data_IF_131757409157
#
_entry.id   IF_131757409157
#
_cell.length_a   1.000
_cell.length_b   1.000
_cell.length_c   1.000
_cell.angle_alpha   90.00
_cell.angle_beta   90.00
_cell.angle_gamma   90.00
#
_symmetry.space_group_name_H-M   'P 1'
#
loop_
_entity.id
_entity.type
_entity.pdbx_description
1 polymer ?
#
# COMPACT_ATOMS: atom_id res chain seq x y z
N UNK A 1 -12.45 -34.79 -5.78
CA UNK A 1 -13.17 -33.24 -5.73
C UNK A 1 -12.76 -32.02 -6.73
N UNK A 2 -12.71 -32.10 -8.04
CA UNK A 2 -12.15 -30.50 -8.47
C UNK A 2 -13.31 -29.29 -7.77
N UNK A 3 -12.80 -28.38 -7.34
CA UNK A 3 -13.25 -27.15 -7.09
C UNK A 3 -13.08 -26.25 -8.26
N UNK A 4 -13.72 -25.48 -8.85
CA UNK A 4 -13.28 -25.02 -9.66
C UNK A 4 -12.49 -23.25 -9.72
N UNK A 5 -11.33 -23.73 -9.26
CA UNK A 5 -10.47 -22.68 -9.47
C UNK A 5 -10.55 -21.97 -10.97
N UNK A 6 -10.72 -20.53 -10.52
CA UNK A 6 -10.93 -19.33 -11.89
C UNK A 6 -9.07 -19.22 -11.60
N UNK A 7 -8.33 -20.40 -13.07
CA UNK A 7 -6.91 -19.91 -13.72
C UNK A 7 -6.91 -18.81 -14.16
N UNK A 8 -6.31 -18.11 -13.63
CA UNK A 8 -5.49 -16.96 -14.90
C UNK A 8 -5.41 -17.44 -16.47
N UNK A 9 -5.29 -16.89 -17.44
CA UNK A 9 -5.96 -16.96 -18.56
C UNK A 9 -4.31 -17.14 -19.11
N UNK A 10 -3.63 -18.53 -19.05
CA UNK A 10 -2.41 -19.16 -19.92
C UNK A 10 -3.26 -20.01 -20.92
N UNK A 11 -2.38 -19.03 -22.02
CA UNK A 11 -2.50 -19.64 -23.15
C UNK A 11 -1.19 -20.96 -23.16
N UNK A 12 -1.73 -22.08 -23.45
CA UNK A 12 -0.58 -23.62 -23.86
C UNK A 12 -0.05 -23.35 -25.02
N UNK A 13 1.33 -23.57 -25.16
CA UNK A 13 1.92 -23.23 -26.53
C UNK A 13 1.33 -24.43 -27.36
N UNK A 14 0.73 -24.04 -28.40
CA UNK A 14 -0.55 -24.83 -29.53
C UNK A 14 -1.36 -24.32 -29.92
N UNK A 15 -2.35 -23.04 -29.42
CA UNK A 15 -3.50 -22.32 -29.78
C UNK A 15 -3.71 -21.33 -30.41
N UNK A 16 -3.83 -21.42 -31.30
CA UNK A 16 -4.03 -20.30 -32.42
C UNK A 16 -5.22 -20.55 -33.02
N UNK A 17 -6.24 -19.18 -32.71
CA UNK A 17 -7.22 -18.79 -32.69
C UNK A 17 -8.07 -18.85 -31.35
N UNK A 18 -8.44 -17.89 -31.01
CA UNK A 18 -10.19 -17.23 -30.13
C UNK A 18 -9.81 -15.66 -30.40
N UNK A 19 -10.97 -15.10 -31.19
CA UNK A 19 -11.25 -14.23 -30.96
C UNK A 19 -12.02 -13.69 -30.37
N UNK A 20 -11.86 -13.34 -28.80
CA UNK A 20 -13.25 -13.05 -27.71
C UNK A 20 -12.67 -11.47 -27.18
N UNK A 21 -14.09 -10.18 -27.55
CA UNK A 21 -13.25 -9.22 -27.33
C UNK A 21 -13.40 -8.43 -26.04
N UNK A 22 -12.65 -8.04 -25.71
CA UNK A 22 -12.32 -7.63 -24.36
C UNK A 22 -13.30 -6.16 -24.11
N UNK A 23 -13.37 -6.19 -22.70
CA UNK A 23 -14.30 -5.45 -22.14
C UNK A 23 -14.08 -4.23 -21.82
N UNK A 24 -14.39 -2.92 -22.89
CA UNK A 24 -14.40 -1.86 -22.24
C UNK A 24 -12.81 -1.01 -22.41
N UNK A 25 -12.22 -0.80 -23.51
CA UNK A 25 -11.45 0.25 -24.31
C UNK A 25 -11.80 1.58 -23.67
N UNK A 26 -11.40 2.30 -22.99
CA UNK A 26 -12.16 4.03 -23.12
C UNK A 26 -11.36 4.75 -24.58
N UNK A 27 -12.08 4.82 -24.83
CA UNK A 27 -12.13 5.78 -26.50
C UNK A 27 -10.95 7.22 -26.22
N UNK A 28 -9.85 6.93 -26.38
CA UNK A 28 -8.66 7.89 -26.81
C UNK A 28 -8.79 8.79 -27.57
N UNK A 29 -9.77 8.28 -28.56
CA UNK A 29 -9.59 9.08 -30.37
C UNK A 29 -10.07 10.79 -30.36
N UNK A 30 -10.32 11.41 -28.96
CA UNK A 30 -11.02 12.46 -29.07
C UNK A 30 -9.94 13.84 -28.67
N UNK A 31 -8.81 13.48 -28.95
CA UNK A 31 -7.31 14.49 -28.60
C UNK A 31 -6.74 14.39 -30.35
N UNK A 32 -7.11 14.58 -31.15
CA UNK A 32 -6.36 14.95 -32.54
C UNK A 32 -5.89 16.37 -32.47
N UNK A 33 -4.68 16.63 -32.32
CA UNK A 33 -4.37 17.55 -33.04
C UNK A 33 -3.73 17.90 -34.16
N UNK A 34 -4.51 18.63 -35.13
CA UNK A 34 -3.98 19.03 -36.39
C UNK A 34 -3.55 20.18 -36.81
N UNK A 35 -2.16 20.47 -36.21
CA UNK A 35 -1.74 21.17 -36.94
C UNK A 35 -0.26 20.86 -36.67
N UNK A 36 0.65 21.97 -38.34
CA UNK A 36 1.96 21.54 -38.00
C UNK A 36 2.59 22.20 -36.86
N UNK A 37 3.57 21.28 -35.99
CA UNK A 37 4.51 21.92 -34.72
C UNK A 37 5.50 22.61 -35.18
N UNK A 38 5.49 23.75 -34.37
CA UNK A 38 6.60 24.75 -34.73
C UNK A 38 7.99 24.11 -34.04
N UNK A 39 8.85 24.37 -34.77
CA UNK A 39 10.28 23.31 -34.92
C UNK A 39 10.82 24.43 -33.89
N UNK A 40 10.54 24.92 -32.97
CA UNK A 40 11.36 25.40 -31.35
C UNK A 40 10.55 25.17 -30.74
N UNK A 41 9.19 24.54 -30.84
CA UNK A 41 8.71 23.99 -29.44
C UNK A 41 9.70 23.03 -28.73
N UNK A 42 10.41 23.07 -27.61
CA UNK A 42 10.69 21.96 -26.29
C UNK A 42 9.55 21.26 -26.04
N UNK A 43 9.89 20.30 -26.54
CA UNK A 43 8.51 19.32 -25.78
C UNK A 43 8.35 18.77 -24.32
N UNK A 44 9.23 19.91 -23.73
CA UNK A 44 8.88 19.82 -22.51
C UNK A 44 8.36 20.92 -21.29
N UNK A 45 7.92 22.11 -21.99
CA UNK A 45 7.19 22.73 -20.98
C UNK A 45 6.10 22.44 -20.56
N UNK A 46 6.14 22.03 -19.05
CA UNK A 46 5.22 21.38 -17.71
C UNK A 46 4.27 22.12 -17.74
N UNK A 47 3.24 21.92 -17.89
CA UNK A 47 1.73 22.94 -17.58
C UNK A 47 1.76 23.59 -16.59
N UNK A 48 1.77 25.21 -16.38
CA UNK A 48 1.53 26.16 -15.26
C UNK A 48 0.84 25.60 -14.41
N UNK A 49 -0.14 24.39 -14.37
CA UNK A 49 -1.38 24.35 -13.56
C UNK A 49 -1.45 23.09 -12.87
N UNK A 50 -0.34 23.02 -12.26
CA UNK A 50 -0.72 21.91 -11.07
C UNK A 50 -1.50 22.63 -10.34
N UNK A 51 -2.38 21.89 -9.39
CA UNK A 51 -2.65 22.60 -8.00
C UNK A 51 -2.76 22.60 -7.02
N UNK A 52 -2.33 24.12 -6.21
CA UNK A 52 -1.51 24.38 -5.27
C UNK A 52 -1.83 23.85 -3.55
N UNK A 53 -2.50 22.52 -3.99
CA UNK A 53 -2.49 21.56 -2.71
C UNK A 53 -1.32 20.95 -2.01
N UNK A 54 0.15 20.96 -3.13
CA UNK A 54 1.17 20.02 -1.91
C UNK A 54 1.71 20.72 -1.20
N UNK A 55 1.77 22.25 -1.59
CA UNK A 55 3.22 23.49 -0.67
C UNK A 55 3.08 23.63 0.84
N UNK A 56 1.86 23.08 1.65
CA UNK A 56 1.00 23.53 3.10
C UNK A 56 1.39 21.94 3.85
N UNK A 57 2.49 21.11 3.22
CA UNK A 57 2.84 19.89 4.03
C UNK A 57 4.41 19.72 4.49
N UNK A 58 5.29 20.83 3.90
CA UNK A 58 6.21 20.63 4.82
C UNK A 58 6.89 21.61 6.43
N UNK A 59 5.87 22.74 5.95
CA UNK A 59 6.05 23.84 7.07
C UNK A 59 5.93 23.16 8.74
N UNK A 60 5.06 22.31 8.19
CA UNK A 60 3.85 21.94 10.11
C UNK A 60 4.81 20.55 10.67
N UNK A 61 5.70 20.28 10.69
CA UNK A 61 6.81 19.25 11.21
C UNK A 61 7.93 19.51 12.09
N UNK A 62 8.28 20.72 11.82
CA UNK A 62 9.78 21.48 12.82
C UNK A 62 9.30 21.80 13.99
N UNK A 63 7.79 22.15 13.85
CA UNK A 63 7.63 22.90 15.24
C UNK A 63 6.96 22.24 15.85
N UNK A 64 6.44 21.07 16.15
CA UNK A 64 5.76 19.55 16.78
C UNK A 64 6.99 19.13 18.12
N UNK A 65 8.28 19.08 17.39
CA UNK A 65 9.42 18.38 18.49
C UNK A 65 10.19 19.43 18.90
N UNK A 66 9.76 20.75 19.12
CA UNK A 66 10.20 21.72 19.92
C UNK A 66 9.78 22.07 21.83
N UNK A 67 8.13 21.16 21.28
CA UNK A 67 7.15 21.88 22.38
C UNK A 67 7.22 20.04 23.34
N UNK A 68 7.81 19.37 23.25
CA UNK A 68 7.90 18.37 24.25
C UNK A 68 8.94 18.18 25.26
N UNK A 69 10.36 18.61 24.35
CA UNK A 69 11.42 18.85 25.61
C UNK A 69 11.36 19.65 26.57
N UNK A 70 10.57 20.94 26.70
CA UNK A 70 10.63 21.39 27.57
C UNK A 70 9.68 21.08 28.83
N UNK A 71 9.46 20.10 29.00
CA UNK A 71 8.01 19.94 30.13
C UNK A 71 9.23 18.86 31.57
N UNK A 72 10.45 18.34 30.60
CA UNK A 72 10.74 17.50 31.61
C UNK A 72 12.08 18.13 32.55
N UNK A 73 12.67 19.34 32.81
CA UNK A 73 13.69 19.85 33.60
C UNK A 73 13.26 20.58 34.57
N UNK A 74 11.85 20.82 35.05
CA UNK A 74 11.94 21.58 36.27
C UNK A 74 11.15 20.87 37.40
N UNK A 75 12.27 20.42 38.41
CA UNK A 75 11.19 19.41 39.74
C UNK A 75 12.33 19.07 40.39
N UNK A 76 14.07 19.40 40.63
CA UNK A 76 15.06 18.57 41.78
C UNK A 76 15.26 20.00 42.76
N UNK A 77 14.71 19.99 43.21
CA UNK A 77 15.82 21.08 44.21
C UNK A 77 15.81 20.21 46.04
N UNK A 78 17.18 19.73 45.97
CA UNK A 78 17.45 19.19 47.69
C UNK A 78 17.88 20.46 48.43
N UNK A 79 17.15 20.24 49.35
CA UNK A 79 17.89 21.27 50.53
C UNK A 79 18.00 19.89 51.67
N UNK A 80 19.28 19.93 51.97
CA UNK A 80 19.09 19.34 53.57
C UNK A 80 19.60 20.00 54.26
N UNK A 81 19.48 19.27 55.51
CA UNK A 81 20.24 19.99 56.81
C UNK A 81 19.59 20.72 57.62
N UNK A 82 19.56 20.20 58.95
CA UNK A 82 19.05 20.96 60.59
C UNK A 82 18.36 20.61 61.40
N UNK A 83 18.97 19.42 62.05
CA UNK A 83 18.36 19.03 63.57
C UNK A 83 18.99 20.19 64.46
N UNK A 84 18.98 20.51 65.68
CA UNK A 84 17.69 20.72 67.05
C UNK A 84 17.61 21.22 67.75
N UNK A 85 17.20 22.21 68.23
CA UNK A 85 17.66 22.10 69.59
C UNK A 85 16.34 22.33 70.40
N UNK A 86 16.23 21.85 71.67
CA UNK A 86 15.47 22.13 73.30
C UNK A 86 15.84 23.17 73.95
N UNK A 87 14.03 23.84 74.40
CA UNK A 87 13.78 24.22 75.79
C UNK A 87 12.51 24.43 75.44
N UNK A 88 12.24 24.08 76.89
CA UNK A 88 11.87 23.85 78.41
C UNK A 88 10.47 24.80 78.73
N UNK A 89 9.52 24.45 79.12
CA UNK A 89 9.06 25.17 80.51
C UNK A 89 8.13 26.43 80.13
N UNK A 90 6.72 26.18 80.92
CA UNK A 90 5.90 26.83 81.89
C UNK A 90 4.58 26.90 81.54
N UNK A 91 3.77 26.26 82.42
CA UNK A 91 2.83 26.78 83.36
C UNK A 91 1.58 27.28 82.64
N UNK A 92 0.10 26.71 82.53
CA UNK A 92 -0.88 26.45 83.44
C UNK A 92 -1.69 28.10 83.61
N UNK A 93 -3.05 27.93 82.07
CA UNK A 93 -3.71 28.86 82.72
C UNK A 93 -4.93 27.69 82.35
N UNK A 94 -6.29 27.56 83.45
CA UNK A 94 -7.37 26.59 83.32
C UNK A 94 -8.63 27.85 82.72
N UNK A 95 -9.25 28.36 81.44
CA UNK A 95 -10.36 28.44 81.37
C UNK A 95 -11.35 28.04 80.70
N UNK A 96 -12.57 28.18 80.76
CA UNK A 96 -14.00 27.37 80.77
C UNK A 96 -14.83 26.90 79.73
N UNK A 97 -14.85 25.49 79.68
CA UNK A 97 -15.53 24.51 78.54
C UNK A 97 -16.61 25.18 78.16
N UNK A 98 -16.23 25.78 76.51
CA UNK A 98 -17.69 26.11 75.85
C UNK A 98 -18.64 24.40 75.44
N UNK A 99 -20.00 24.42 75.67
CA UNK A 99 -20.61 23.51 75.54
C UNK A 99 -20.25 22.80 73.95
N UNK A 100 -20.12 21.96 73.48
CA UNK A 100 -19.90 20.88 72.06
C UNK A 100 -21.08 21.53 71.61
N UNK A 101 -21.55 21.69 70.73
CA UNK A 101 -22.67 22.22 69.64
C UNK A 101 -22.20 20.54 69.00
N UNK A 102 -23.41 19.82 69.04
CA UNK A 102 -23.58 18.26 68.30
C UNK A 102 -23.22 19.07 66.97
N UNK A 103 -22.47 18.92 66.20
CA UNK A 103 -22.50 18.47 64.36
C UNK A 103 -23.78 17.21 64.22
N UNK A 104 -25.18 17.56 64.19
CA UNK A 104 -26.24 17.13 63.57
C UNK A 104 -25.39 16.92 61.81
N UNK A 105 -24.78 15.18 62.07
CA UNK A 105 -24.47 14.45 60.40
C UNK A 105 -25.53 14.41 59.74
N UNK A 106 -26.49 15.44 59.16
CA UNK A 106 -27.40 15.34 58.22
C UNK A 106 -27.15 15.78 57.06
N UNK A 107 -25.96 15.70 57.03
CA UNK A 107 -25.21 16.22 55.33
C UNK A 107 -24.80 14.94 54.36
N UNK A 108 -24.51 14.29 55.09
CA UNK A 108 -23.90 12.86 54.61
C UNK A 108 -24.96 11.70 53.58
N UNK A 109 -25.77 11.94 54.63
CA UNK A 109 -27.05 10.70 53.38
C UNK A 109 -27.09 11.81 51.88
N UNK A 110 -27.65 12.78 52.25
CA UNK A 110 -27.88 13.16 50.96
C UNK A 110 -26.36 13.29 49.80
N UNK A 111 -25.32 13.48 50.35
CA UNK A 111 -24.04 13.47 49.90
C UNK A 111 -23.78 11.94 49.18
N UNK A 112 -23.68 10.52 50.33
CA UNK A 112 -23.88 9.42 49.63
C UNK A 112 -25.17 9.26 48.91
N UNK A 113 -26.50 9.78 48.87
CA UNK A 113 -27.38 9.18 47.48
C UNK A 113 -27.09 9.99 46.13
N UNK A 114 -26.39 11.34 46.47
CA UNK A 114 -26.23 12.11 45.03
C UNK A 114 -24.90 11.55 44.67
N UNK A 115 -23.80 11.29 45.09
CA UNK A 115 -22.58 10.12 45.41
C UNK A 115 -23.06 8.74 44.00
N UNK A 116 -24.28 8.18 44.69
CA UNK A 116 -24.81 6.96 44.24
C UNK A 116 -25.55 7.17 43.00
N UNK A 117 -26.14 8.21 42.71
CA UNK A 117 -26.71 8.49 41.46
C UNK A 117 -26.14 8.92 40.61
N UNK A 118 -25.05 9.68 40.78
CA UNK A 118 -24.07 9.68 39.94
C UNK A 118 -23.15 9.14 39.28
N UNK A 119 -22.46 7.68 39.93
CA UNK A 119 -21.77 6.43 40.04
C UNK A 119 -22.65 6.01 38.94
N UNK A 120 -24.17 6.07 39.37
CA UNK A 120 -25.60 4.95 38.74
C UNK A 120 -25.71 5.35 37.48
N UNK A 121 -25.74 6.71 37.18
CA UNK A 121 -25.50 7.05 35.71
C UNK A 121 -24.75 7.15 35.44
N UNK A 122 -23.36 6.99 35.78
CA UNK A 122 -21.83 6.70 35.27
C UNK A 122 -22.21 5.42 34.35
N UNK A 123 -22.51 4.58 35.70
CA UNK A 123 -22.52 2.94 35.20
C UNK A 123 -23.86 2.89 33.57
N UNK A 124 -24.97 3.50 34.06
CA UNK A 124 -25.60 3.42 32.76
C UNK A 124 -24.74 3.86 31.47
N UNK A 125 -24.25 4.79 31.80
CA UNK A 125 -23.60 5.62 30.26
C UNK A 125 -22.43 4.53 29.86
N UNK A 126 -21.68 4.11 30.62
CA UNK A 126 -20.44 3.15 30.14
C UNK A 126 -21.37 2.32 29.47
N UNK A 127 -21.92 1.38 29.55
CA UNK A 127 -23.35 0.31 29.37
C UNK A 127 -23.69 0.27 28.07
N UNK A 128 -24.36 1.92 27.80
CA UNK A 128 -24.51 2.08 26.87
C UNK A 128 -23.93 1.96 25.63
N UNK A 129 -22.35 2.87 26.19
CA UNK A 129 -21.49 3.16 25.22
C UNK A 129 -21.12 1.79 24.74
N UNK A 130 -20.80 0.70 25.64
CA UNK A 130 -19.95 -0.32 25.11
C UNK A 130 -21.14 -1.43 24.56
N UNK A 131 -22.63 -1.12 24.74
CA UNK A 131 -23.65 -1.60 23.90
C UNK A 131 -24.25 -0.91 22.67
N UNK A 132 -23.53 0.61 21.95
CA UNK A 132 -24.11 1.17 21.01
C UNK A 132 -22.91 0.87 20.25
N UNK A 133 -21.42 0.75 20.69
CA UNK A 133 -20.07 1.04 19.49
C UNK A 133 -19.60 -0.73 19.65
N UNK A 134 -21.28 -1.58 18.77
CA UNK A 134 -20.45 -2.77 18.72
C UNK A 134 -20.74 -3.34 17.21
N UNK A 135 -19.89 -4.20 16.72
CA UNK A 135 -19.74 -4.17 15.63
C UNK A 135 -21.30 -5.09 15.22
N UNK A 136 -22.21 -4.48 14.25
CA UNK A 136 -23.36 -4.72 13.74
C UNK A 136 -23.12 -5.45 12.35
N UNK A 137 -22.55 -4.68 11.60
CA UNK A 137 -22.33 -4.55 10.13
C UNK A 137 -20.77 -4.70 9.70
N UNK A 138 -20.59 -5.48 8.40
CA UNK A 138 -19.29 -5.83 8.30
C UNK A 138 -19.51 -5.31 6.60
N UNK A 139 -19.03 -4.14 5.68
CA UNK A 139 -19.05 -4.06 4.91
C UNK A 139 -17.44 -4.63 3.92
N UNK A 140 -17.66 -5.59 2.85
CA UNK A 140 -16.56 -5.25 2.03
C UNK A 140 -16.18 -4.76 0.44
N UNK A 141 -15.15 -3.90 0.81
CA UNK A 141 -14.86 -2.66 -0.26
C UNK A 141 -13.76 -3.51 -1.42
N UNK A 142 -13.88 -3.65 -2.72
CA UNK A 142 -12.65 -3.96 -3.43
C UNK A 142 -12.27 -5.07 -3.90
N UNK A 143 -12.97 -6.28 -3.49
CA UNK A 143 -12.93 -7.66 -3.57
C UNK A 143 -13.63 -8.26 -4.68
N UNK A 144 -12.90 -8.66 -5.59
CA UNK A 144 -13.32 -9.03 -6.98
C UNK A 144 -12.90 -10.53 -6.81
N UNK A 145 -11.76 -11.61 -6.75
CA UNK A 145 -11.91 -12.83 -6.35
C UNK A 145 -11.92 -13.02 -5.67
N UNK A 146 -11.99 -13.53 -4.57
CA UNK A 146 -12.07 -13.15 -3.43
C UNK A 146 -13.36 -12.98 -2.78
N UNK A 147 -14.35 -14.00 -2.21
CA UNK A 147 -15.57 -13.93 -1.70
C UNK A 147 -15.43 -12.95 -0.22
N UNK A 148 -16.81 -11.80 -0.50
CA UNK A 148 -16.75 -11.03 0.80
C UNK A 148 -16.74 -11.42 2.69
N UNK A 149 -17.77 -13.17 2.30
CA UNK A 149 -17.52 -13.81 3.61
C UNK A 149 -16.01 -14.44 3.85
N UNK A 150 -14.74 -14.93 3.12
CA UNK A 150 -13.96 -15.17 3.16
C UNK A 150 -12.85 -13.46 4.03
N UNK A 151 -12.90 -12.45 3.14
CA UNK A 151 -12.09 -11.78 3.89
C UNK A 151 -12.78 -10.58 4.86
N UNK A 152 -14.19 -11.27 5.18
CA UNK A 152 -14.42 -11.31 7.06
C UNK A 152 -13.88 -12.43 7.65
N UNK A 153 -13.88 -13.74 6.93
CA UNK A 153 -13.33 -14.55 7.79
C UNK A 153 -11.81 -13.87 8.63
N UNK A 154 -10.99 -13.90 7.08
CA UNK A 154 -9.53 -13.73 7.37
C UNK A 154 -9.15 -12.30 8.28
N UNK A 155 -10.03 -11.02 8.14
CA UNK A 155 -9.68 -10.05 9.03
C UNK A 155 -9.88 -10.25 10.25
N UNK A 156 -10.99 -11.61 10.91
CA UNK A 156 -10.60 -11.85 12.26
C UNK A 156 -12.07 -10.84 12.91
N UNK A 157 -12.60 -9.94 12.18
CA UNK A 157 -13.47 -9.15 13.19
C UNK A 157 -14.79 -10.45 13.62
N UNK A 158 -15.40 -10.11 14.52
CA UNK A 158 -16.41 -10.44 14.22
C UNK A 158 -17.53 -9.47 15.07
N UNK A 159 -18.70 -10.22 14.68
CA UNK A 159 -20.30 -9.25 14.93
C UNK A 159 -20.39 -9.66 16.85
N UNK A 160 -20.27 -7.93 16.86
CA UNK A 160 -20.75 -8.11 18.31
C UNK A 160 -19.34 -7.86 19.48
N UNK A 161 -18.33 -7.40 18.22
CA UNK A 161 -17.16 -6.76 19.40
C UNK A 161 -17.05 -5.24 19.49
N UNK A 162 -16.13 -4.61 20.03
CA UNK A 162 -16.16 -3.89 20.17
C UNK A 162 -15.30 -2.52 18.95
N UNK A 163 -15.98 -1.55 18.22
CA UNK A 163 -15.58 -1.22 17.11
C UNK A 163 -14.36 -0.22 17.41
N UNK A 164 -14.65 0.34 18.89
CA UNK A 164 -13.54 1.17 19.35
C UNK A 164 -12.14 0.24 19.75
N UNK A 165 -11.91 -0.87 19.65
CA UNK A 165 -10.68 -1.64 20.01
C UNK A 165 -10.01 -2.36 18.89
N UNK A 166 -10.88 -2.05 17.58
CA UNK A 166 -10.71 -2.42 16.36
C UNK A 166 -8.73 -1.31 16.28
N UNK A 167 -7.48 -2.06 15.73
CA UNK A 167 -7.27 -1.19 15.08
C UNK A 167 -7.02 -1.46 13.58
N UNK A 168 -6.73 -0.81 12.95
CA UNK A 168 -6.48 -0.63 11.27
C UNK A 168 -4.76 -1.31 11.33
N UNK A 169 -3.99 -1.11 11.44
CA UNK A 169 -2.82 -1.58 11.09
C UNK A 169 -2.62 -3.04 11.76
N UNK A 170 -3.55 -3.25 13.04
CA UNK A 170 -3.51 -5.12 13.19
C UNK A 170 -4.51 -5.90 12.67
N UNK A 171 -5.55 -5.07 12.50
CA UNK A 171 -6.47 -5.72 11.36
C UNK A 171 -5.54 -6.04 9.81
N UNK A 172 -5.02 -5.15 9.17
CA UNK A 172 -4.31 -5.37 8.01
C UNK A 172 -3.48 -6.25 8.04
N UNK A 173 -2.30 -6.64 8.96
CA UNK A 173 -1.16 -7.25 8.77
C UNK A 173 -2.33 -8.71 9.01
N UNK A 174 -2.81 -9.07 10.38
CA UNK A 174 -3.77 -9.95 10.16
C UNK A 174 -4.38 -10.34 9.21
N UNK A 175 -5.10 -9.67 8.49
CA UNK A 175 -5.55 -10.48 7.30
C UNK A 175 -5.05 -10.83 6.26
N UNK A 176 -3.62 -9.95 5.75
CA UNK A 176 -2.66 -10.46 4.98
C UNK A 176 -2.04 -11.71 5.22
N UNK A 177 -1.30 -11.88 6.86
CA UNK A 177 -0.89 -13.03 6.83
C UNK A 177 -1.81 -14.02 6.91
N UNK A 178 -3.10 -14.03 7.35
CA UNK A 178 -4.22 -15.41 7.26
C UNK A 178 -4.17 -15.67 5.77
N UNK A 179 -4.39 -14.63 4.97
CA UNK A 179 -4.44 -15.11 3.17
C UNK A 179 -3.48 -15.62 3.00
N UNK A 180 -2.31 -15.34 3.46
CA UNK A 180 -1.62 -16.19 2.98
C UNK A 180 -1.07 -17.85 3.56
N UNK A 181 -1.74 -17.83 4.52
CA UNK A 181 -1.53 -19.02 5.44
C UNK A 181 -2.91 -20.01 4.65
N UNK A 182 -4.18 -18.84 4.27
CA UNK A 182 -5.14 -19.79 3.41
C UNK A 182 -4.92 -20.11 2.52
N UNK A 183 -4.12 -19.49 1.73
CA UNK A 183 -3.74 -20.01 0.51
C UNK A 183 -2.33 -21.10 0.40
N UNK A 184 -1.21 -21.58 1.50
CA UNK A 184 -0.75 -22.16 1.96
C UNK A 184 -2.07 -23.98 2.08
N UNK A 185 -2.85 -23.24 2.86
CA UNK A 185 -3.76 -24.33 3.17
C UNK A 185 -4.54 -25.30 2.12
N UNK A 186 -5.12 -24.86 1.36
CA UNK A 186 -5.97 -24.67 0.13
C UNK A 186 -5.44 -24.53 -0.75
N UNK A 187 -4.06 -24.35 -1.28
CA UNK A 187 -3.79 -24.77 -2.80
C UNK A 187 -4.36 -23.12 -3.67
N UNK A 188 -5.09 -22.69 -3.07
CA UNK A 188 -5.67 -21.16 -4.23
C UNK A 188 -4.88 -20.06 -3.88
N UNK A 189 -4.08 -19.72 -4.91
CA UNK A 189 -3.04 -18.65 -5.08
C UNK A 189 -4.10 -17.66 -4.80
N UNK A 190 -5.19 -16.99 -5.11
CA UNK A 190 -5.67 -15.85 -5.15
C UNK A 190 -5.77 -15.43 -3.71
N UNK A 191 -5.35 -16.05 -2.65
CA UNK A 191 -5.37 -15.54 -1.70
C UNK A 191 -4.56 -14.53 -1.37
N UNK A 192 -3.02 -14.99 -2.53
CA UNK A 192 -1.61 -13.84 -2.25
C UNK A 192 -2.17 -13.32 -3.15
N UNK A 193 -3.49 -13.07 -3.73
CA UNK A 193 -3.30 -11.35 -4.20
C UNK A 193 -4.00 -10.52 -3.31
N UNK A 194 -4.62 -11.21 -2.08
CA UNK A 194 -5.40 -9.92 -1.34
C UNK A 194 -4.25 -9.13 -0.60
N UNK A 195 -4.65 -7.73 -0.83
CA UNK A 195 -3.76 -6.65 -0.17
C UNK A 195 -5.05 -5.44 0.81
N UNK A 196 -4.18 -5.88 1.72
CA UNK A 196 -5.50 -4.70 2.90
C UNK A 196 -5.08 -3.48 2.36
N UNK A 197 -6.23 -1.99 2.46
CA UNK A 197 -5.82 -0.55 2.00
C UNK A 197 -6.30 0.00 3.26
N UNK A 198 -7.76 -0.33 3.79
CA UNK A 198 -7.73 0.78 5.22
C UNK A 198 -8.72 -0.11 5.84
N UNK A 199 -9.27 0.55 7.39
CA UNK A 199 -10.38 0.12 8.05
C UNK A 199 -11.07 1.41 8.37
N UNK A 200 -12.56 1.47 7.85
CA UNK A 200 -12.75 2.66 8.37
C UNK A 200 -14.09 2.16 9.15
N UNK A 201 -14.69 2.99 9.78
CA UNK A 201 -15.17 2.61 11.49
C UNK A 201 -16.33 3.93 11.21
N UNK A 202 -17.45 3.58 10.71
CA UNK A 202 -18.82 3.96 10.55
C UNK A 202 -19.50 4.12 11.34
N UNK A 203 -19.36 4.96 12.55
CA UNK A 203 -20.47 4.94 14.23
C UNK A 203 -21.75 4.93 13.43
N UNK A 204 -22.55 4.31 14.61
CA UNK A 204 -22.40 3.64 15.75
C UNK A 204 -21.83 2.03 16.00
N UNK A 205 -21.94 1.16 14.12
CA UNK A 205 -21.82 0.02 14.50
C UNK A 205 -21.32 -0.73 13.44
N UNK A 206 -20.90 0.13 12.26
CA UNK A 206 -20.49 -0.19 10.50
C UNK A 206 -18.97 -0.79 10.99
N UNK A 207 -18.19 -1.40 10.05
CA UNK A 207 -16.77 -1.58 10.00
C UNK A 207 -17.00 -1.74 7.92
N UNK A 208 -15.87 -1.00 8.04
CA UNK A 208 -15.57 -1.20 6.13
C UNK A 208 -14.60 -1.69 5.89
N UNK A 209 -14.33 -2.70 5.66
CA UNK A 209 -12.72 -3.47 5.43
C UNK A 209 -12.49 -3.15 4.02
N UNK A 210 -11.96 -2.43 3.11
CA UNK A 210 -11.26 -2.06 2.09
C UNK A 210 -9.81 -2.79 1.70
N UNK A 211 -10.32 -3.72 0.70
CA UNK A 211 -9.43 -4.37 0.40
C UNK A 211 -9.09 -4.10 -1.06
N UNK A 212 -8.00 -4.21 -1.79
CA UNK A 212 -7.39 -4.28 -3.55
C UNK A 212 -7.13 -5.54 -3.76
N UNK A 213 -6.78 -6.56 -4.69
CA UNK A 213 -6.49 -7.62 -5.27
C UNK A 213 -5.28 -7.12 -6.12
N UNK A 214 -4.14 -7.49 -5.95
CA UNK A 214 -2.48 -7.26 -6.46
C UNK A 214 -3.18 -7.99 -8.18
N UNK A 215 -2.81 -7.56 -8.92
CA UNK A 215 -2.88 -7.34 -10.63
C UNK A 215 -0.94 -8.10 -10.75
N UNK A 216 -0.98 -9.24 -11.49
CA UNK A 216 -0.37 -9.72 -11.66
C UNK A 216 0.34 -8.81 -13.13
N UNK A 217 1.75 -8.73 -13.40
CA UNK A 217 2.44 -8.04 -14.24
C UNK A 217 3.66 -8.60 -14.73
N UNK A 218 4.28 -9.11 -14.19
CA UNK A 218 5.59 -9.73 -14.61
C UNK A 218 5.60 -11.06 -14.30
N UNK A 219 6.43 -12.08 -15.07
CA UNK A 219 7.00 -13.10 -14.61
C UNK A 219 8.28 -13.50 -14.68
N UNK A 220 9.09 -14.56 -14.11
CA UNK A 220 10.34 -14.49 -14.32
C UNK A 220 10.44 -16.54 -14.72
N UNK A 221 11.82 -16.55 -14.61
CA UNK A 221 12.63 -18.49 -14.41
C UNK A 221 13.59 -18.20 -13.50
N UNK A 222 13.47 -18.87 -12.61
CA UNK A 222 14.56 -18.80 -11.91
C UNK A 222 14.43 -20.82 -11.51
N UNK A 223 15.99 -21.57 -11.84
CA UNK A 223 16.31 -22.73 -11.29
C UNK A 223 15.07 -23.64 -11.73
N UNK A 224 14.38 -23.41 -13.43
CA UNK A 224 13.25 -24.17 -13.93
C UNK A 224 11.84 -23.80 -12.96
N UNK A 225 11.66 -22.94 -12.46
CA UNK A 225 10.54 -22.65 -11.09
C UNK A 225 9.88 -21.00 -12.37
N UNK A 226 9.18 -21.02 -12.15
CA UNK A 226 8.40 -20.06 -13.08
C UNK A 226 7.32 -19.17 -11.92
N UNK A 227 7.96 -18.18 -11.52
CA UNK A 227 7.16 -17.44 -10.81
C UNK A 227 6.41 -16.05 -11.20
N UNK A 228 5.17 -15.85 -10.64
CA UNK A 228 4.20 -14.83 -11.53
C UNK A 228 4.31 -14.04 -10.36
N UNK A 229 4.70 -12.33 -10.77
CA UNK A 229 4.81 -11.67 -9.65
C UNK A 229 4.03 -9.99 -9.54
N UNK A 230 3.48 -9.50 -9.09
CA UNK A 230 2.77 -7.69 -9.06
C UNK A 230 4.04 -7.02 -9.13
N UNK A 231 3.60 -5.70 -9.48
CA UNK A 231 5.08 -4.68 -9.71
C UNK A 231 5.41 -4.49 -8.72
N UNK A 232 5.18 -5.05 -7.36
CA UNK A 232 6.36 -4.61 -6.25
C UNK A 232 6.79 -5.88 -5.80
N UNK A 233 7.31 -6.71 -6.64
CA UNK A 233 7.94 -8.25 -6.95
C UNK A 233 7.12 -8.51 -5.97
N UNK A 234 5.67 -9.13 -5.04
CA UNK A 234 4.99 -9.88 -4.16
C UNK A 234 4.73 -11.17 -5.46
N UNK A 235 5.59 -12.23 -4.73
CA UNK A 235 5.01 -13.50 -6.03
C UNK A 235 3.73 -13.87 -5.12
N UNK A 236 2.93 -14.20 -6.45
CA UNK A 236 1.36 -14.30 -6.73
C UNK A 236 0.87 -15.48 -6.77
N UNK A 237 2.04 -16.25 -7.96
CA UNK A 237 1.69 -18.13 -8.38
C UNK A 237 3.31 -18.32 -8.60
N UNK A 238 3.67 -19.90 -8.35
CA UNK A 238 4.73 -19.87 -8.85
C UNK A 238 4.10 -21.69 -9.44
N UNK A 239 4.96 -22.04 -10.59
CA UNK A 239 4.84 -23.07 -11.28
C UNK A 239 6.25 -23.72 -11.68
N UNK A 240 6.39 -25.18 -11.23
CA UNK A 240 7.22 -26.19 -12.12
C UNK A 240 6.96 -26.37 -13.53
N UNK A 241 5.61 -25.95 -14.26
CA UNK A 241 5.09 -26.76 -15.63
C UNK A 241 5.48 -25.37 -16.84
N UNK A 242 6.51 -26.19 -17.51
CA UNK A 242 7.18 -25.13 -18.28
C UNK A 242 6.43 -24.96 -19.63
N UNK A 243 5.05 -25.28 -20.02
CA UNK A 243 4.21 -25.36 -20.83
C UNK A 243 3.51 -24.43 -20.34
N UNK A 244 2.92 -23.23 -19.39
CA UNK A 244 2.70 -22.35 -18.97
C UNK A 244 3.65 -20.80 -18.78
N UNK A 245 3.64 -20.13 -19.97
CA UNK A 245 3.62 -18.98 -20.06
C UNK A 245 2.50 -17.89 -19.94
N UNK A 246 2.45 -16.92 -19.50
CA UNK A 246 1.54 -15.76 -19.25
C UNK A 246 1.48 -15.07 -20.37
N UNK A 247 1.39 -14.99 -21.46
CA UNK A 247 1.38 -13.99 -22.65
C UNK A 247 1.20 -13.05 -22.69
N UNK A 248 0.23 -12.17 -21.56
CA UNK A 248 -0.04 -11.06 -21.44
C UNK A 248 0.79 -10.13 -20.25
N UNK A 249 1.60 -11.66 -19.78
CA UNK A 249 2.50 -10.76 -18.61
C UNK A 249 3.97 -10.34 -19.40
N UNK A 250 4.70 -9.39 -18.46
CA UNK A 250 5.83 -9.24 -19.07
C UNK A 250 6.86 -9.93 -18.39
N UNK A 251 7.94 -11.17 -19.27
CA UNK A 251 9.09 -11.84 -19.07
C UNK A 251 10.27 -10.72 -18.25
N UNK A 252 10.66 -11.07 -16.71
CA UNK A 252 11.56 -10.62 -16.90
C UNK A 252 12.78 -11.39 -16.44
N UNK A 253 14.10 -10.63 -17.16
CA UNK A 253 15.48 -11.58 -17.15
C UNK A 253 16.39 -10.60 -16.20
N UNK A 254 17.86 -11.78 -15.73
CA UNK A 254 18.25 -11.09 -15.20
C UNK A 254 18.62 -10.56 -13.80
N UNK A 255 17.73 -10.62 -12.91
CA UNK A 255 17.24 -10.49 -11.77
C UNK A 255 17.91 -11.15 -11.14
N UNK A 256 19.03 -10.95 -9.62
CA UNK A 256 20.31 -11.36 -9.19
C UNK A 256 19.41 -11.12 -7.46
N UNK A 257 18.80 -12.49 -7.49
CA UNK A 257 17.94 -12.81 -5.54
C UNK A 257 18.66 -13.53 -5.15
N UNK A 258 18.18 -12.62 -3.89
CA UNK A 258 18.68 -12.83 -2.56
C UNK A 258 17.41 -13.47 -1.82
N UNK A 259 16.53 -13.40 -1.88
CA UNK A 259 15.74 -14.60 -1.22
C UNK A 259 13.79 -13.91 -1.80
N UNK A 260 13.41 -14.55 -1.29
CA UNK A 260 11.36 -14.42 -0.89
C UNK A 260 11.18 -14.66 -2.68
N UNK A 261 12.19 -15.92 -2.67
CA UNK A 261 11.43 -17.19 -3.72
C UNK A 261 10.15 -17.85 -3.68
N UNK A 262 9.39 -17.52 -3.07
CA UNK A 262 7.79 -18.49 -2.98
C UNK A 262 6.68 -17.48 -3.10
N UNK A 263 5.83 -18.17 -3.56
CA UNK A 263 4.21 -17.27 -3.14
C UNK A 263 3.59 -16.82 -2.02
N UNK A 264 3.89 -15.87 -1.75
CA UNK A 264 2.96 -15.06 -0.73
C UNK A 264 4.31 -14.43 -0.30
N UNK A 265 5.26 -14.16 -0.96
CA UNK A 265 6.76 -13.70 -0.65
C UNK A 265 7.21 -12.42 -1.20
N UNK A 266 7.59 -11.36 -0.74
CA UNK A 266 8.09 -10.44 -1.62
C UNK A 266 9.92 -10.67 -2.41
N UNK A 267 9.97 -10.62 -3.33
CA UNK A 267 11.20 -10.99 -4.22
C UNK A 267 12.11 -9.86 -3.35
N UNK A 268 13.12 -10.33 -3.02
CA UNK A 268 14.26 -9.70 -2.68
C UNK A 268 15.45 -9.80 -3.38
N UNK A 269 16.18 -9.07 -4.03
CA UNK A 269 16.97 -8.99 -4.88
C UNK A 269 18.75 -8.11 -4.03
N UNK A 270 19.47 -9.03 -4.73
CA UNK A 270 20.49 -8.86 -4.12
C UNK A 270 20.96 -7.32 -4.10
N UNK A 271 21.10 -6.44 -5.10
CA UNK A 271 21.23 -5.30 -5.69
C UNK A 271 19.71 -4.17 -5.38
N UNK A 272 20.22 -3.10 -4.80
CA UNK A 272 19.58 -2.09 -4.42
C UNK A 272 19.23 -1.07 -5.36
N UNK A 273 20.44 -1.35 -6.34
CA UNK A 273 20.12 -0.13 -7.60
C UNK A 273 19.17 -1.16 -8.55
N UNK A 274 19.39 -2.73 -9.02
CA UNK A 274 18.44 -3.10 -9.65
C UNK A 274 17.29 -3.32 -9.19
N UNK A 275 16.46 -3.52 -7.71
CA UNK A 275 15.51 -3.32 -7.01
C UNK A 275 14.86 -1.86 -7.56
N UNK A 276 15.11 -0.78 -7.36
CA UNK A 276 14.83 0.58 -7.64
C UNK A 276 14.57 0.67 -8.84
N UNK A 277 15.47 0.01 -10.07
CA UNK A 277 14.99 0.11 -11.38
C UNK A 277 14.14 -0.58 -11.72
N UNK A 278 13.36 -1.79 -11.29
CA UNK A 278 12.38 -2.77 -11.33
C UNK A 278 10.80 -1.61 -10.74
N UNK A 279 11.35 -1.49 -9.38
CA UNK A 279 10.14 -0.74 -8.68
C UNK A 279 9.93 0.49 -9.73
N UNK A 280 10.67 1.07 -10.13
CA UNK A 280 10.04 2.29 -10.80
C UNK A 280 9.81 1.95 -13.08
N UNK A 281 10.08 1.13 -13.04
CA UNK A 281 10.18 0.81 -14.36
C UNK A 281 8.56 0.32 -14.01
N UNK A 282 8.30 -0.67 -13.53
CA UNK A 282 6.77 -1.27 -13.46
C UNK A 282 5.73 -0.45 -13.19
N UNK A 283 6.42 0.54 -12.45
CA UNK A 283 5.48 1.39 -11.85
C UNK A 283 5.46 2.34 -13.18
N UNK A 284 6.56 3.68 -13.99
CA UNK A 284 5.84 3.89 -15.23
C UNK A 284 5.41 3.50 -16.45
N UNK A 285 5.46 2.01 -16.32
CA UNK A 285 5.06 1.05 -17.47
C UNK A 285 3.70 1.03 -17.43
N UNK A 286 3.00 0.82 -16.12
CA UNK A 286 1.98 1.32 -15.41
C UNK A 286 1.43 2.09 -15.68
N UNK A 287 1.66 3.58 -15.33
CA UNK A 287 1.01 4.91 -15.60
C UNK A 287 0.80 5.14 -16.50
N UNK A 288 1.85 4.94 -17.62
CA UNK A 288 1.57 5.43 -19.43
C UNK A 288 1.00 4.57 -19.68
N UNK A 289 0.57 3.30 -19.26
CA UNK A 289 -0.52 2.35 -19.90
C UNK A 289 0.30 1.58 -20.87
N UNK A 290 1.54 1.24 -20.81
CA UNK A 290 2.15 0.33 -22.07
C UNK A 290 2.89 -1.11 -21.54
N UNK A 291 2.30 -1.58 -20.36
CA UNK A 291 2.95 -2.76 -19.92
C UNK A 291 2.26 -4.01 -20.80
N UNK A 292 1.51 -3.65 -21.47
CA UNK A 292 0.75 -4.74 -22.48
C UNK A 292 1.87 -4.81 -23.89
N UNK A 293 2.20 -3.68 -23.81
CA UNK A 293 3.05 -3.70 -25.20
C UNK A 293 4.31 -4.24 -25.36
N UNK A 294 4.72 -4.30 -23.97
CA UNK A 294 6.34 -5.06 -23.22
C UNK A 294 6.37 -6.61 -23.74
N UNK A 295 6.87 -7.19 -24.18
CA UNK A 295 6.99 -9.18 -24.24
C UNK A 295 8.12 -9.12 -22.86
N UNK A 296 9.55 -8.27 -22.72
CA UNK A 296 10.69 -8.97 -22.50
C UNK A 296 11.17 -7.52 -21.53
N UNK A 297 11.51 -7.63 -20.11
CA UNK A 297 12.52 -6.74 -20.15
C UNK A 297 13.93 -7.38 -19.13
N UNK A 298 15.06 -7.24 -19.81
CA UNK A 298 16.16 -7.46 -19.58
C UNK A 298 17.45 -6.46 -18.28
N UNK A 299 17.32 -6.84 -17.12
CA UNK A 299 17.71 -6.33 -16.51
C UNK A 299 19.59 -6.56 -15.99
N UNK A 300 20.10 -7.51 -16.56
CA UNK A 300 21.28 -8.07 -16.13
C UNK A 300 22.17 -7.16 -16.08
N UNK A 301 22.52 -5.50 -16.79
CA UNK A 301 22.66 -4.77 -16.44
C UNK A 301 22.05 -3.80 -16.58
N UNK A 302 22.40 -3.02 -15.21
CA UNK A 302 21.94 -2.04 -14.48
C UNK A 302 22.14 -0.53 -15.10
N UNK A 303 23.19 -0.82 -16.05
CA UNK A 303 23.50 0.62 -16.83
C UNK A 303 22.97 0.37 -18.22
N UNK A 304 22.31 -0.61 -18.97
CA UNK A 304 21.96 -0.98 -20.02
C UNK A 304 20.82 -1.86 -20.28
N UNK A 305 19.65 -1.24 -19.87
CA UNK A 305 18.36 -2.05 -19.42
C UNK A 305 17.62 -1.95 -21.19
N UNK A 306 17.37 -3.20 -21.16
CA UNK A 306 16.68 -3.90 -22.59
C UNK A 306 15.47 -3.94 -22.32
N UNK A 307 14.31 -3.56 -23.23
CA UNK A 307 13.25 -3.61 -23.87
C UNK A 307 13.12 -4.93 -24.91
N UNK A 308 12.33 -5.57 -25.00
CA UNK A 308 11.71 -5.83 -26.32
C UNK A 308 10.09 -5.85 -25.97
N UNK A 309 9.51 -5.67 -27.26
CA UNK A 309 8.16 -5.33 -27.89
C UNK A 309 7.60 -6.68 -28.23
N UNK A 310 6.03 -6.82 -28.14
CA UNK A 310 5.22 -7.84 -28.69
C UNK A 310 5.24 -7.69 -30.40
N UNK A 311 5.79 -6.24 -30.72
CA UNK A 311 5.89 -6.01 -32.32
C UNK A 311 7.20 -6.36 -32.93
N UNK A 312 8.41 -6.76 -31.70
CA UNK A 312 9.09 -6.95 -32.35
C UNK A 312 10.38 -6.28 -32.40
N UNK A 313 9.92 -5.18 -31.22
CA UNK A 313 11.31 -4.32 -31.38
C UNK A 313 12.37 -4.44 -30.13
N UNK A 314 13.32 -4.20 -30.49
CA UNK A 314 14.42 -4.27 -29.26
C UNK A 314 14.55 -2.65 -28.81
N UNK A 315 14.34 -2.29 -27.49
CA UNK A 315 14.27 -0.80 -27.44
C UNK A 315 15.57 -0.64 -26.14
N UNK A 316 16.29 -0.17 -26.06
CA UNK A 316 17.53 0.50 -25.09
C UNK A 316 17.18 1.70 -24.57
N UNK A 317 16.98 1.49 -23.48
CA UNK A 317 16.54 2.29 -22.12
C UNK A 317 17.97 2.69 -21.76
N UNK A 318 18.84 2.03 -22.10
CA UNK A 318 20.45 2.59 -21.44
C UNK A 318 20.45 2.41 -19.59
N UNK A 319 20.45 3.62 -18.84
CA UNK A 319 20.61 3.90 -17.40
C UNK A 319 19.43 3.85 -17.02
N UNK A 320 18.86 3.92 -15.59
CA UNK A 320 17.63 3.82 -14.85
C UNK A 320 17.40 5.41 -15.05
N UNK A 321 18.06 6.20 -15.49
CA UNK A 321 17.46 7.81 -15.03
C UNK A 321 16.64 8.31 -16.26
N UNK A 322 15.96 8.86 -16.04
CA UNK A 322 14.79 9.64 -16.75
C UNK A 322 13.82 8.43 -17.60
N UNK A 323 13.28 7.20 -16.78
CA UNK A 323 12.46 6.53 -17.64
C UNK A 323 11.51 6.57 -17.82
N UNK A 324 10.29 7.67 -17.19
CA UNK A 324 9.30 8.05 -17.54
C UNK A 324 9.92 8.91 -18.95
N UNK A 325 10.54 9.37 -19.33
CA UNK A 325 10.45 10.22 -20.60
C UNK A 325 11.30 9.16 -21.75
N UNK A 326 12.05 8.51 -21.31
CA UNK A 326 12.74 7.17 -22.32
C UNK A 326 11.68 6.88 -22.67
N UNK A 327 10.81 5.63 -21.64
CA UNK A 327 9.82 5.44 -22.21
C UNK A 327 8.62 6.09 -23.07
N UNK A 328 8.21 7.01 -22.80
CA UNK A 328 7.52 8.36 -23.99
C UNK A 328 7.87 8.35 -25.16
N UNK A 329 9.69 8.42 -24.99
CA UNK A 329 10.09 8.76 -26.36
C UNK A 329 10.01 7.40 -27.54
N UNK A 330 10.20 6.29 -26.46
CA UNK A 330 9.48 4.59 -27.02
C UNK A 330 8.43 4.60 -27.59
N UNK A 331 7.49 5.16 -26.87
CA UNK A 331 6.00 5.06 -27.55
C UNK A 331 5.64 6.08 -28.95
N UNK A 332 6.16 6.94 -28.56
CA UNK A 332 5.97 8.03 -29.99
C UNK A 332 6.96 7.35 -31.54
N UNK A 333 8.00 6.88 -31.06
CA UNK A 333 9.10 6.25 -32.14
C UNK A 333 8.29 4.83 -32.52
N UNK A 334 8.15 4.29 -31.80
CA UNK A 334 6.95 3.10 -32.18
C UNK A 334 5.51 3.18 -32.64
N UNK A 335 5.27 4.33 -32.32
CA UNK A 335 3.81 4.46 -33.08
C UNK A 335 4.03 5.23 -34.39
N UNK A 336 5.23 6.02 -34.68
CA UNK A 336 5.74 6.65 -36.19
C UNK A 336 6.01 5.15 -36.83
N UNK A 337 6.98 4.41 -36.49
CA UNK A 337 7.55 3.29 -37.44
C UNK A 337 6.26 2.27 -37.41
N UNK A 338 5.50 2.39 -37.27
CA UNK A 338 4.19 1.26 -37.54
C UNK A 338 2.80 2.24 -38.56
N UNK A 339 3.15 3.80 -38.39
CA UNK A 339 2.49 4.05 -39.01
C UNK A 339 3.09 3.94 -40.39
N UNK A 340 4.71 3.70 -40.22
CA UNK A 340 5.27 3.56 -41.89
C UNK A 340 5.67 2.42 -42.17
N UNK A 341 4.56 1.29 -41.48
CA UNK A 341 5.04 -0.15 -41.70
C UNK A 341 5.75 -0.83 -41.53
N UNK A 342 6.81 -0.42 -40.61
CA UNK A 342 7.89 -0.95 -40.39
C UNK A 342 7.88 -1.51 -39.42
N UNK A 343 7.74 -3.14 -38.72
CA UNK A 343 7.63 -3.98 -37.47
C UNK A 343 9.09 -4.33 -36.99
N UNK A 344 9.79 -4.11 -36.23
CA UNK A 344 10.47 -5.03 -35.55
C UNK A 344 12.02 -4.07 -36.00
N UNK A 345 12.98 -4.13 -35.04
CA UNK A 345 14.15 -3.62 -35.35
C UNK A 345 15.00 -3.15 -33.79
N UNK A 346 16.07 -1.88 -34.15
CA UNK A 346 16.44 -1.76 -32.83
C UNK A 346 15.92 -0.42 -32.44
N UNK A 347 15.47 0.29 -31.42
CA UNK A 347 15.27 1.33 -31.34
C UNK A 347 15.95 1.78 -29.80
N UNK A 348 16.95 3.13 -29.93
CA UNK A 348 17.45 3.52 -28.82
C UNK A 348 16.94 5.13 -28.43
N UNK A 349 16.75 4.94 -27.20
CA UNK A 349 16.04 5.71 -26.37
C UNK A 349 16.67 6.10 -25.07
N UNK A 350 18.10 5.89 -25.26
CA UNK A 350 18.83 6.32 -24.21
C UNK A 350 19.12 7.68 -23.63
N UNK A 351 19.09 8.75 -24.89
CA UNK A 351 18.97 10.08 -24.79
C UNK A 351 17.30 10.32 -25.44
N UNK A 352 16.53 10.11 -24.42
CA UNK A 352 14.86 10.45 -24.84
C UNK A 352 14.39 11.39 -25.65
N UNK A 353 15.67 12.81 -26.05
CA UNK A 353 15.46 14.13 -27.24
C UNK A 353 15.86 13.60 -28.38
N UNK A 354 16.60 12.35 -28.76
CA UNK A 354 17.47 12.15 -29.94
C UNK A 354 17.39 10.70 -29.87
N UNK A 355 16.21 9.72 -30.41
CA UNK A 355 16.00 8.79 -30.59
C UNK A 355 16.46 8.05 -31.61
N UNK A 356 16.80 6.89 -31.66
CA UNK A 356 17.68 6.73 -32.76
C UNK A 356 17.00 5.29 -33.41
N UNK A 357 16.84 4.79 -34.59
CA UNK A 357 15.90 3.33 -34.88
C UNK A 357 16.79 3.13 -36.11
N UNK A 358 17.10 1.60 -35.70
CA UNK A 358 18.01 0.43 -36.69
C UNK A 358 16.95 -0.16 -37.39
N UNK A 359 16.51 -0.47 -38.67
CA UNK A 359 16.05 -1.85 -39.12
C UNK A 359 16.70 -2.70 -38.84
N UNK A 360 15.89 -4.05 -38.13
CA UNK A 360 16.23 -5.33 -38.46
C UNK A 360 17.26 -5.68 -39.89
N UNK A 361 18.48 -5.82 -39.37
CA UNK A 361 19.42 -6.35 -40.73
C UNK A 361 18.73 -7.40 -41.60
N UNK A 362 18.42 -7.39 -42.48
CA UNK A 362 17.69 -8.15 -43.68
C UNK A 362 19.10 -9.03 -43.94
#
# INVERSE_FOLDING_TARGET
>A
VEGPGKNWPVKRAGDSNASHGAPGVRDWQKNTWTGPMPMNASPFEEPEDAPELLKDRSENLSDREGAFWQQATTGYQHTAGGEPQRSAAAQAAKSPRKPKKKKTNRSSAGMRAALALVALAGITVCVLYFIVFRVREIRVEGNELISRADVIRLSGIQYGSSILTLSEEITGRDLEARAVSEAKRTGNSNYYCLQFRYLDKLMPGTVVISVKEREPCCWMTLRGIMFVMDKNRMVLYETEDPTIRPASLVEVKGLNIRGGDHAGQTLTLNSAVQQSIFDNLFLELKVLGCTSIIEEVDLSNTSSILLVTRDGYTVSLGDRERIHAKLRSMLYVREKLLELGKNGGSINVSVPETPTYSPSGS
#
